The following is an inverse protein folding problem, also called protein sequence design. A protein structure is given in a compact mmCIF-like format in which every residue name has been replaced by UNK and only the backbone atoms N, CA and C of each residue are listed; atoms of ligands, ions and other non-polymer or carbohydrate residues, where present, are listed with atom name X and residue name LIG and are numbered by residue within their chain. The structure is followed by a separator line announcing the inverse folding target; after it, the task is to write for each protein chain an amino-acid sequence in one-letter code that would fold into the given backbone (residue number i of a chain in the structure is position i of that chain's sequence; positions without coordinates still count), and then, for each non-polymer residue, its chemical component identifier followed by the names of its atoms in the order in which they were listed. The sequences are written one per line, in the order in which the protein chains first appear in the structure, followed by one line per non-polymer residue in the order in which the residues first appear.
data_IF_767602802362
#
_entry.id   IF_767602802362
#
_cell.length_a   1.000
_cell.length_b   1.000
_cell.length_c   1.000
_cell.angle_alpha   90.00
_cell.angle_beta   90.00
_cell.angle_gamma   90.00
#
_symmetry.space_group_name_H-M   'P 1'
#
loop_
_entity.id
_entity.type
_entity.pdbx_description
1 polymer ?
#
# COMPACT_ATOMS: atom_id res chain seq x y z
N UNK A 1 28.27 -34.47 32.47
CA UNK A 1 28.30 -33.05 32.01
C UNK A 1 28.48 -33.15 30.36
N UNK A 2 28.08 -32.14 29.76
CA UNK A 2 27.40 -32.34 28.28
C UNK A 2 26.50 -33.37 27.50
N UNK A 3 25.87 -32.15 26.45
CA UNK A 3 25.21 -31.20 26.03
C UNK A 3 24.51 -31.54 25.28
N UNK A 4 22.82 -31.47 25.51
CA UNK A 4 21.78 -31.55 24.47
C UNK A 4 21.87 -30.52 23.10
N UNK A 5 22.22 -30.56 22.29
CA UNK A 5 21.63 -29.69 21.46
C UNK A 5 20.50 -29.67 21.16
N UNK A 6 20.00 -28.60 21.29
CA UNK A 6 18.40 -28.56 20.83
C UNK A 6 18.31 -28.32 19.17
N UNK A 7 18.68 -29.04 18.09
CA UNK A 7 18.11 -28.26 17.20
C UNK A 7 16.88 -27.07 17.15
N UNK A 8 17.38 -26.02 16.85
CA UNK A 8 16.00 -25.11 16.84
C UNK A 8 15.15 -25.02 15.40
N UNK A 9 13.80 -25.49 15.84
CA UNK A 9 12.72 -25.63 14.88
C UNK A 9 12.65 -24.71 13.88
N UNK A 10 12.92 -25.04 12.45
CA UNK A 10 12.66 -23.78 11.47
C UNK A 10 11.48 -22.79 11.69
N UNK A 11 11.57 -21.53 11.98
CA UNK A 11 10.51 -20.17 12.24
C UNK A 11 9.85 -20.70 10.82
N UNK A 12 8.58 -21.12 11.22
CA UNK A 12 7.73 -21.05 9.91
C UNK A 12 7.58 -19.56 9.36
N UNK A 13 8.00 -18.84 8.47
CA UNK A 13 8.29 -18.38 7.69
C UNK A 13 7.20 -17.90 6.94
N UNK A 14 5.87 -17.61 7.47
CA UNK A 14 4.33 -16.99 7.23
C UNK A 14 4.78 -16.62 5.85
N UNK A 15 4.40 -17.22 4.41
CA UNK A 15 4.51 -17.15 3.25
C UNK A 15 3.87 -15.24 3.16
N UNK A 16 4.50 -14.62 3.31
CA UNK A 16 3.48 -12.90 2.41
C UNK A 16 2.51 -13.29 1.72
N UNK A 17 1.25 -13.08 1.92
CA UNK A 17 0.36 -12.91 0.87
C UNK A 17 0.33 -11.92 -0.01
N UNK A 18 0.06 -11.98 -1.49
CA UNK A 18 0.01 -10.49 -1.71
C UNK A 18 -1.17 -10.05 -2.60
N UNK A 19 -1.54 -9.11 -1.53
CA UNK A 19 -2.90 -8.49 -2.19
C UNK A 19 -3.28 -7.56 -3.19
N UNK A 20 -3.67 -7.99 -4.11
CA UNK A 20 -4.21 -6.89 -5.08
C UNK A 20 -5.75 -6.08 -4.93
N UNK A 21 -4.98 -4.78 -4.99
CA UNK A 21 -6.08 -3.71 -4.83
C UNK A 21 -5.69 -2.92 -6.85
N UNK A 22 -7.06 -2.94 -7.25
CA UNK A 22 -7.71 -2.33 -8.30
C UNK A 22 -8.42 -1.18 -8.07
N UNK A 23 -7.27 -0.28 -8.64
CA UNK A 23 -8.02 1.14 -8.43
C UNK A 23 -8.61 1.78 -9.63
N UNK A 24 -9.45 2.28 -9.82
CA UNK A 24 -10.42 3.16 -10.65
C UNK A 24 -11.48 4.32 -9.97
N UNK A 25 -11.07 5.20 -11.42
CA UNK A 25 -11.45 6.63 -10.41
C UNK A 25 -12.47 7.10 -10.27
N UNK A 26 -14.00 6.46 -10.56
CA UNK A 26 -14.85 6.90 -10.07
C UNK A 26 -15.73 6.02 -9.25
N UNK A 27 -15.49 4.67 -9.01
CA UNK A 27 -16.11 3.31 -8.19
C UNK A 27 -15.44 4.50 -6.49
N UNK A 28 -14.44 4.78 -5.93
CA UNK A 28 -14.05 4.88 -4.92
C UNK A 28 -13.57 6.04 -4.75
N UNK A 29 -13.45 6.87 -3.53
CA UNK A 29 -12.92 7.82 -3.31
C UNK A 29 -11.57 7.64 -3.14
N UNK A 30 -10.12 8.52 -3.48
CA UNK A 30 -9.02 8.49 -3.28
C UNK A 30 -8.39 8.02 -2.07
N UNK A 31 -8.76 8.37 -1.05
CA UNK A 31 -8.79 7.71 0.32
C UNK A 31 -8.91 6.43 0.85
N UNK A 32 -10.07 6.13 -0.19
CA UNK A 32 -9.80 4.24 0.36
C UNK A 32 -8.82 3.57 0.15
N UNK A 33 -8.51 3.70 -1.05
CA UNK A 33 -7.70 2.82 -1.44
C UNK A 33 -6.30 3.40 -0.87
N UNK A 34 -5.88 4.47 -0.71
CA UNK A 34 -4.45 4.88 0.43
C UNK A 34 -4.81 4.14 2.11
N UNK A 35 -6.29 3.78 2.41
CA UNK A 35 -6.02 3.38 4.00
C UNK A 35 -6.27 1.95 3.39
N UNK A 36 -7.01 1.25 2.68
CA UNK A 36 -6.98 -0.06 2.22
C UNK A 36 -5.63 -0.46 1.87
N UNK A 37 -4.52 -0.11 1.17
CA UNK A 37 -3.09 0.08 1.15
C UNK A 37 -1.89 -0.08 2.44
N UNK A 38 -2.28 0.53 3.29
CA UNK A 38 -1.66 1.05 4.93
C UNK A 38 -2.64 0.21 5.70
N UNK A 39 -3.44 -0.58 5.87
CA UNK A 39 -3.78 -1.91 6.65
C UNK A 39 -3.31 -3.22 5.89
N UNK A 40 -3.44 -3.14 4.64
CA UNK A 40 -2.65 -4.45 3.94
C UNK A 40 -1.19 -4.42 4.73
N UNK A 41 -0.38 -3.43 4.12
CA UNK A 41 0.95 -3.61 4.45
C UNK A 41 1.01 -3.18 6.06
N UNK A 42 0.41 -2.68 7.24
CA UNK A 42 0.32 -2.98 8.47
C UNK A 42 0.52 -4.49 8.91
N UNK A 43 -0.52 -5.20 8.11
CA UNK A 43 -0.44 -7.28 8.38
C UNK A 43 0.24 -7.40 8.05
N UNK A 44 1.52 -7.17 7.35
CA UNK A 44 2.54 -7.26 6.84
C UNK A 44 2.10 -8.22 5.19
N UNK A 45 1.95 -8.06 4.45
CA UNK A 45 1.40 -8.43 3.21
C UNK A 45 1.68 -7.40 2.45
N UNK A 46 2.24 -8.14 1.37
CA UNK A 46 2.95 -7.14 -0.06
C UNK A 46 1.20 -6.67 -0.98
N UNK A 47 1.17 -5.12 -1.58
CA UNK A 47 0.36 -5.00 -1.59
C UNK A 47 0.65 -4.44 -3.54
N UNK A 48 -0.16 -5.41 -4.15
CA UNK A 48 0.02 -4.85 -5.97
C UNK A 48 -1.23 -4.05 -6.05
N UNK A 49 -0.56 -2.36 -6.41
CA UNK A 49 -1.10 -1.61 -6.64
C UNK A 49 -1.77 -1.58 -8.47
N UNK A 50 -3.23 -1.91 -8.84
CA UNK A 50 -3.16 -2.19 -10.39
C UNK A 50 -4.18 -1.10 -10.79
N UNK A 51 -3.43 -0.05 -11.68
CA UNK A 51 -5.08 0.91 -12.49
C UNK A 51 -4.98 -0.03 -14.07
N UNK A 52 -5.67 0.86 -14.96
CA UNK A 52 -5.72 0.99 -16.31
C UNK A 52 -6.16 2.70 -16.78
N UNK A 53 -5.97 2.83 -17.85
CA UNK A 53 -5.99 4.17 -18.70
C UNK A 53 -5.51 5.47 -17.43
N UNK A 54 -6.91 6.28 -17.49
CA UNK A 54 -6.95 7.57 -16.44
C UNK A 54 -7.04 7.16 -14.73
N UNK A 55 -6.91 6.19 -14.41
CA UNK A 55 -6.60 5.58 -13.04
C UNK A 55 -5.31 5.11 -12.56
N UNK A 56 -4.02 5.40 -13.53
CA UNK A 56 -3.17 5.47 -13.32
C UNK A 56 -1.97 6.66 -12.68
N UNK A 57 -2.71 7.67 -13.08
CA UNK A 57 -1.81 8.60 -11.84
C UNK A 57 -2.41 8.34 -10.70
N UNK A 58 -3.84 7.68 -9.87
CA UNK A 58 -4.30 7.58 -8.73
C UNK A 58 -2.98 6.69 -7.69
N UNK A 59 -2.25 5.73 -8.70
CA UNK A 59 -1.93 4.57 -8.42
C UNK A 59 0.27 4.56 -7.93
N UNK A 60 0.19 5.40 -8.92
CA UNK A 60 1.08 6.71 -8.50
C UNK A 60 1.16 7.53 -7.49
N UNK A 61 0.66 8.16 -7.42
CA UNK A 61 0.70 9.49 -6.49
C UNK A 61 0.00 8.60 -5.06
N UNK A 62 -0.53 7.73 -4.88
CA UNK A 62 -0.30 6.53 -3.80
C UNK A 62 1.02 5.50 -3.31
N UNK A 63 1.48 5.68 -4.24
CA UNK A 63 3.08 4.47 -4.31
C UNK A 63 3.64 5.69 -3.80
N UNK A 64 3.57 6.74 -4.14
CA UNK A 64 4.34 7.83 -3.81
C UNK A 64 4.41 8.38 -1.81
N UNK A 65 2.91 8.13 -2.14
CA UNK A 65 2.55 9.00 -0.22
C UNK A 65 2.83 7.72 0.38
N UNK A 66 2.88 6.46 0.16
CA UNK A 66 3.15 5.05 0.94
C UNK A 66 4.97 4.95 0.98
N UNK A 67 5.03 5.61 0.27
CA UNK A 67 7.11 5.80 -0.24
C UNK A 67 7.59 6.49 1.00
N UNK A 68 7.24 8.58 0.27
CA UNK A 68 7.54 8.80 1.11
C UNK A 68 7.33 9.35 2.66
N UNK A 69 6.00 8.86 3.45
CA UNK A 69 5.84 8.54 4.79
C UNK A 69 6.81 7.45 4.90
N UNK A 70 7.55 6.67 4.46
CA UNK A 70 8.41 5.44 5.22
C UNK A 70 6.95 4.23 5.39
N UNK A 71 6.37 4.03 4.88
CA UNK A 71 4.99 3.17 5.02
C UNK A 71 5.43 1.88 3.99
N UNK A 72 5.64 2.15 3.29
CA UNK A 72 5.91 1.03 2.02
C UNK A 72 7.60 0.81 1.33
N UNK A 73 8.13 0.35 0.59
CA UNK A 73 9.08 0.05 -0.63
C UNK A 73 8.28 -0.56 -1.54
N UNK A 74 9.04 -0.15 -2.62
CA UNK A 74 9.16 -0.81 -3.84
C UNK A 74 9.37 -2.14 -4.19
N UNK A 75 8.80 -2.97 -4.79
CA UNK A 75 9.63 -4.09 -4.82
C UNK A 75 9.71 -4.45 -6.46
N UNK A 76 8.42 -4.17 -7.39
CA UNK A 76 8.52 -4.32 -8.40
C UNK A 76 7.36 -3.30 -9.08
N UNK A 77 7.96 -2.51 -10.65
CA UNK A 77 6.85 -1.90 -10.96
C UNK A 77 6.83 -2.38 -12.40
N UNK A 78 5.67 -2.78 -12.94
CA UNK A 78 5.17 -3.53 -14.38
C UNK A 78 4.14 -2.48 -14.95
N UNK A 79 4.57 -2.21 -16.21
CA UNK A 79 3.56 -1.88 -17.45
C UNK A 79 3.24 -2.82 -18.42
N UNK A 80 2.11 -2.80 -18.68
CA UNK A 80 1.54 -3.44 -20.13
C UNK A 80 0.49 -2.74 -21.07
N UNK A 81 0.45 -2.96 -22.21
CA UNK A 81 -0.92 -2.52 -22.76
C UNK A 81 -1.81 -3.95 -22.80
N UNK A 82 -3.29 -3.82 -22.46
CA UNK A 82 -4.21 -4.86 -22.24
C UNK A 82 -5.84 -4.63 -23.12
N UNK A 83 -5.92 -5.46 -24.57
CA UNK A 83 -7.22 -5.36 -25.01
C UNK A 83 -8.27 -5.10 -24.07
N UNK A 84 -9.39 -4.21 -24.39
CA UNK A 84 -10.52 -3.94 -23.86
C UNK A 84 -11.74 -4.35 -25.03
N UNK A 85 -13.01 -4.33 -24.43
CA UNK A 85 -13.95 -4.13 -25.50
C UNK A 85 -13.94 -3.52 -26.35
N UNK A 86 -14.46 -4.03 -27.16
CA UNK A 86 -14.61 -3.42 -28.72
C UNK A 86 -15.38 -1.99 -28.95
N UNK A 87 -14.80 -0.94 -29.58
CA UNK A 87 -15.37 -0.17 -29.98
C UNK A 87 -16.82 -0.37 -30.71
N UNK A 88 -17.29 0.64 -30.82
CA UNK A 88 -18.89 0.43 -31.90
C UNK A 88 -18.46 -0.16 -33.13
N UNK A 89 -17.30 -0.36 -33.65
CA UNK A 89 -16.81 -0.50 -34.87
C UNK A 89 -15.86 -1.98 -35.09
N UNK A 90 -16.16 -2.79 -34.38
CA UNK A 90 -15.71 -3.59 -33.95
C UNK A 90 -14.08 -3.75 -33.44
N UNK A 91 -13.84 -2.84 -32.99
CA UNK A 91 -11.86 -2.95 -33.20
C UNK A 91 -11.67 -2.48 -30.91
N UNK A 92 -10.87 -3.52 -31.13
CA UNK A 92 -10.09 -3.87 -29.96
C UNK A 92 -9.78 -2.42 -29.41
N UNK A 93 -10.15 -1.92 -27.90
CA UNK A 93 -9.43 -0.46 -27.72
C UNK A 93 -8.11 -1.09 -26.89
N UNK A 94 -6.69 -0.24 -27.40
CA UNK A 94 -5.83 -0.83 -26.30
C UNK A 94 -5.57 0.12 -25.18
N UNK A 95 -5.51 -0.33 -23.75
CA UNK A 95 -5.36 0.53 -22.53
C UNK A 95 -4.13 0.16 -22.26
N UNK A 96 -3.46 0.98 -21.46
CA UNK A 96 -2.14 1.11 -20.63
C UNK A 96 -2.52 0.37 -19.47
N UNK A 97 -1.91 -0.68 -18.52
CA UNK A 97 -2.22 -1.30 -17.53
C UNK A 97 -0.97 -0.54 -16.56
N UNK A 98 -0.76 -0.36 -15.04
CA UNK A 98 0.43 -0.51 -14.36
C UNK A 98 -0.02 -1.23 -13.42
N UNK A 99 0.82 -1.92 -12.67
CA UNK A 99 0.85 -2.45 -11.23
C UNK A 99 2.13 -2.35 -10.84
N UNK A 100 2.13 -1.67 -9.13
CA UNK A 100 3.07 -1.01 -8.30
C UNK A 100 3.17 -2.81 -7.24
N UNK A 101 3.85 -3.26 -7.04
CA UNK A 101 4.30 -3.98 -6.10
C UNK A 101 4.95 -3.71 -4.60
N UNK A 102 4.42 -3.31 -3.71
CA UNK A 102 4.38 -2.52 -2.46
C UNK A 102 4.77 -3.74 -1.10
N UNK A 103 6.28 -3.57 -0.83
CA UNK A 103 6.58 -4.38 0.86
C UNK A 103 6.04 -3.17 2.12
N UNK A 104 6.33 -3.71 3.42
CA UNK A 104 6.28 -3.28 4.35
C UNK A 104 7.58 -2.99 4.24
N UNK A 105 7.68 -1.24 4.81
CA UNK A 105 9.28 -0.75 5.13
C UNK A 105 10.09 -1.61 6.66
N UNK A 106 11.22 -1.86 6.36
CA UNK A 106 11.64 -2.42 7.61
C UNK A 106 11.48 -1.34 9.31
N UNK A 107 11.51 -0.15 8.64
CA UNK A 107 11.80 0.86 10.01
C UNK A 107 10.13 1.35 10.49
N UNK A 108 9.05 0.41 10.18
CA UNK A 108 7.57 0.86 10.99
C UNK A 108 7.43 0.84 12.30
N UNK A 109 8.67 0.24 12.69
CA UNK A 109 8.59 0.34 14.52
C UNK A 109 8.78 1.33 15.38
N UNK A 110 9.28 2.45 14.91
CA UNK A 110 8.93 3.92 15.41
C UNK A 110 8.21 4.85 14.73
N UNK A 111 7.79 4.45 13.47
CA UNK A 111 6.85 6.05 12.66
C UNK A 111 4.71 6.00 13.35
N UNK A 112 4.69 4.46 14.10
CA UNK A 112 3.03 4.30 14.51
C UNK A 112 3.25 5.24 15.81
N UNK A 113 4.68 5.56 16.76
CA UNK A 113 4.51 6.21 17.39
C UNK A 113 4.33 7.66 17.91
N UNK A 114 5.05 7.97 16.72
CA UNK A 114 5.24 9.68 16.13
C UNK A 114 3.95 10.34 16.13
N UNK A 115 3.22 9.67 15.19
CA UNK A 115 1.72 10.11 14.71
C UNK A 115 0.77 10.39 15.65
N UNK A 116 0.91 9.12 16.43
CA UNK A 116 -0.19 9.06 17.72
C UNK A 116 0.40 10.21 18.56
N UNK A 117 1.86 10.27 19.11
CA UNK A 117 1.87 11.74 20.00
C UNK A 117 1.30 13.16 18.98
N UNK A 118 1.38 13.89 18.01
CA UNK A 118 0.87 14.54 17.16
C UNK A 118 -0.29 14.73 17.82
N UNK A 119 -1.29 13.80 17.15
CA UNK A 119 -3.02 13.73 17.00
C UNK A 119 -3.50 13.82 18.86
N UNK A 120 -2.77 13.19 19.75
CA UNK A 120 -2.56 13.80 20.96
C UNK A 120 -2.86 15.06 21.81
N UNK A 121 -1.46 16.22 21.41
CA UNK A 121 -1.26 16.93 21.53
C UNK A 121 -1.84 17.89 20.98
N UNK A 122 -2.60 17.88 20.21
CA UNK A 122 -3.55 18.97 19.25
C UNK A 122 -4.65 19.02 19.87
N UNK A 123 -5.59 17.54 20.42
CA UNK A 123 -6.39 17.96 21.10
C UNK A 123 -6.46 18.89 22.27
N UNK A 124 -5.31 19.05 23.15
CA UNK A 124 -5.23 19.86 24.60
C UNK A 124 -5.04 21.33 24.56
N UNK A 125 -5.03 22.17 22.91
CA UNK A 125 -4.86 23.34 22.97
C UNK A 125 -6.07 24.25 22.68
N UNK A 126 -6.96 23.71 22.36
CA UNK A 126 -8.23 24.35 22.22
C UNK A 126 -9.27 25.26 23.37
N UNK A 127 -8.99 24.40 24.75
CA UNK A 127 -9.52 25.34 25.65
C UNK A 127 -9.09 26.50 26.53
N UNK A 128 -8.28 26.63 26.08
CA UNK A 128 -7.49 28.06 26.76
C UNK A 128 -7.46 29.48 26.19
N UNK A 129 -8.02 29.90 25.22
CA UNK A 129 -8.89 30.89 24.16
C UNK A 129 -9.88 31.75 24.81
N UNK A 130 -10.58 31.60 25.65
CA UNK A 130 -11.77 32.85 26.20
C UNK A 130 -11.48 32.79 27.71
N UNK A 131 -10.96 33.72 27.93
CA UNK A 131 -11.20 34.52 29.31
C UNK A 131 -10.68 36.05 29.33
#
# INVERSE_FOLDING_TARGET
MAVEITEGAPEKKNAKKIIRIQVSKTKKPFFFYLNLAKKYIKQDNDVELCALGMAIPTVVIISEILKSNGWAIEKNIMTSTVGSREDKEGRGIPKAKLGILLGKAADMEQSTIENQRTIDNESSVDTKASS
#
